data_IF_302407805391
#
_entry.id   IF_302407805391
#
_cell.length_a   1.000
_cell.length_b   1.000
_cell.length_c   1.000
_cell.angle_alpha   90.00
_cell.angle_beta   90.00
_cell.angle_gamma   90.00
#
_symmetry.space_group_name_H-M   'P 1'
#
loop_
_entity.id
_entity.type
_entity.pdbx_description
1 polymer ?
#
# COMPACT_ATOMS: atom_id res chain seq x y z
N UNK A 1 -23.28 5.97 -8.35
CA UNK A 1 -21.84 5.42 -8.82
C UNK A 1 -20.81 6.12 -7.96
N UNK A 2 -21.58 7.07 -6.73
CA UNK A 2 -20.22 7.37 -5.44
C UNK A 2 -20.26 6.69 -4.17
N UNK A 3 -20.01 5.19 -4.18
CA UNK A 3 -20.49 5.01 -3.10
C UNK A 3 -18.92 4.59 -2.65
N UNK A 4 -18.23 4.53 -3.07
CA UNK A 4 -16.37 4.58 -2.45
C UNK A 4 -15.64 5.64 -2.71
N UNK A 5 -15.64 6.16 -1.53
CA UNK A 5 -14.28 7.31 -1.69
C UNK A 5 -12.97 7.47 -2.30
N UNK A 6 -13.13 7.06 -3.92
CA UNK A 6 -11.89 6.94 -4.23
C UNK A 6 -12.29 7.87 -5.71
N UNK A 7 -11.36 7.83 -6.68
CA UNK A 7 -11.57 8.42 -8.11
C UNK A 7 -12.22 7.32 -8.94
N UNK A 8 -13.16 7.54 -9.75
CA UNK A 8 -13.68 7.02 -10.59
C UNK A 8 -12.71 5.80 -11.13
N UNK A 9 -11.65 6.31 -11.50
CA UNK A 9 -10.27 5.13 -12.30
C UNK A 9 -10.24 4.41 -11.28
N UNK A 10 -10.20 4.93 -10.03
CA UNK A 10 -9.57 4.17 -9.06
C UNK A 10 -10.71 3.06 -8.45
N UNK A 11 -11.99 3.64 -8.80
CA UNK A 11 -13.17 2.54 -8.30
C UNK A 11 -13.73 1.41 -9.49
N UNK A 12 -13.37 2.03 -11.00
CA UNK A 12 -13.92 0.90 -12.00
C UNK A 12 -12.21 -0.08 -11.49
N UNK A 13 -11.14 0.36 -11.66
CA UNK A 13 -9.68 -0.59 -11.40
C UNK A 13 -10.21 -1.81 -9.97
N UNK A 14 -10.90 -1.12 -9.03
CA UNK A 14 -11.36 -1.98 -7.89
C UNK A 14 -12.48 -3.08 -8.27
N UNK A 15 -13.17 -2.21 -9.19
CA UNK A 15 -14.57 -3.28 -9.19
C UNK A 15 -13.98 -4.75 -10.11
N UNK A 16 -13.04 -4.38 -11.10
CA UNK A 16 -12.42 -5.52 -12.14
C UNK A 16 -11.70 -6.25 -11.29
N UNK A 17 -10.84 -5.95 -10.15
CA UNK A 17 -10.27 -6.77 -9.11
C UNK A 17 -11.17 -7.81 -8.41
N UNK A 18 -12.27 -7.26 -8.16
CA UNK A 18 -13.51 -8.17 -7.69
C UNK A 18 -13.78 -9.03 -8.84
N UNK A 19 -14.41 -8.87 -9.75
CA UNK A 19 -14.96 -9.31 -10.61
C UNK A 19 -13.50 -10.70 -11.21
N UNK A 20 -12.29 -10.49 -11.06
CA UNK A 20 -11.23 -11.06 -11.44
C UNK A 20 -10.82 -12.10 -10.41
N UNK A 21 -11.63 -12.04 -9.17
CA UNK A 21 -11.11 -12.62 -7.89
C UNK A 21 -10.11 -12.70 -7.11
N UNK A 22 -9.73 -11.29 -7.17
CA UNK A 22 -8.18 -10.60 -6.44
C UNK A 22 -8.62 -9.53 -5.99
N UNK A 23 -9.64 -9.28 -5.21
CA UNK A 23 -10.25 -7.97 -4.21
C UNK A 23 -9.40 -7.52 -3.44
N UNK A 24 -8.47 -8.32 -2.55
CA UNK A 24 -7.41 -7.74 -1.79
C UNK A 24 -6.24 -6.89 -2.18
N UNK A 25 -6.12 -7.70 -3.49
CA UNK A 25 -4.44 -7.13 -4.12
C UNK A 25 -5.52 -5.35 -4.88
N UNK A 26 -6.24 -5.53 -5.56
CA UNK A 26 -7.07 -4.62 -5.79
C UNK A 26 -7.39 -3.43 -4.57
N UNK A 27 -7.50 -3.84 -3.75
CA UNK A 27 -7.97 -3.08 -2.52
C UNK A 27 -6.27 -2.09 -2.12
N UNK A 28 -5.66 -3.02 -1.75
CA UNK A 28 -4.21 -2.88 -1.32
C UNK A 28 -3.63 -1.70 -3.04
N UNK A 29 -3.69 -2.45 -3.95
CA UNK A 29 -3.35 -1.23 -5.19
C UNK A 29 -4.01 -0.17 -5.23
N UNK A 30 -5.13 0.01 -5.34
CA UNK A 30 -5.93 1.24 -5.25
C UNK A 30 -6.10 2.20 -4.14
N UNK A 31 -5.52 2.04 -3.19
CA UNK A 31 -4.90 2.92 -1.34
C UNK A 31 -3.92 2.68 -1.92
N UNK A 32 -2.39 2.47 -2.13
CA UNK A 32 -1.20 2.38 -2.83
C UNK A 32 -1.21 3.82 -3.89
N UNK A 33 -2.22 3.82 -4.77
CA UNK A 33 -2.28 4.66 -6.17
C UNK A 33 -3.34 5.97 -5.61
N UNK A 34 -4.35 5.88 -4.14
CA UNK A 34 -4.49 7.07 -3.73
C UNK A 34 -3.49 7.50 -2.47
N UNK A 35 -2.12 7.52 -2.54
CA UNK A 35 -1.50 8.11 -1.48
C UNK A 35 -0.97 9.53 -2.63
N UNK A 36 -1.18 10.59 -1.69
CA UNK A 36 -0.81 11.74 -2.23
C UNK A 36 0.71 11.88 -2.00
N UNK A 37 1.62 10.77 -1.46
CA UNK A 37 2.74 10.91 -1.60
C UNK A 37 3.24 9.42 -1.78
N UNK A 38 4.90 8.88 -1.90
CA UNK A 38 5.25 7.64 -2.16
C UNK A 38 5.35 7.64 -0.30
N UNK A 39 5.81 6.20 0.19
CA UNK A 39 5.89 6.01 1.40
C UNK A 39 7.57 5.87 1.97
N UNK A 40 8.61 6.09 0.52
CA UNK A 40 9.67 6.65 0.83
C UNK A 40 9.89 7.89 0.72
N UNK A 41 11.17 8.11 2.14
CA UNK A 41 11.56 9.28 2.40
C UNK A 41 12.19 10.18 1.16
N UNK A 42 12.01 11.30 0.89
CA UNK A 42 12.70 12.15 0.02
C UNK A 42 14.10 12.77 0.71
N UNK A 43 15.07 12.48 0.01
CA UNK A 43 16.46 12.93 0.16
C UNK A 43 16.63 14.49 -0.23
N UNK A 44 17.08 15.23 0.94
CA UNK A 44 17.39 16.70 0.27
C UNK A 44 18.58 17.13 0.61
N UNK A 45 19.09 17.39 -0.39
CA UNK A 45 20.40 18.21 -0.64
C UNK A 45 20.90 19.13 0.57
N UNK A 46 19.80 20.27 1.21
CA UNK A 46 19.72 20.93 2.13
C UNK A 46 19.65 21.27 3.08
N UNK A 47 19.21 19.98 3.84
CA UNK A 47 19.41 19.46 5.13
C UNK A 47 20.34 18.27 5.40
N UNK A 48 20.88 17.93 4.44
CA UNK A 48 21.52 16.36 4.74
C UNK A 48 22.91 16.75 4.14
N UNK A 49 24.14 16.17 4.37
CA UNK A 49 25.26 16.32 4.38
C UNK A 49 25.43 15.25 3.22
N UNK A 50 26.64 15.53 1.73
CA UNK A 50 26.60 14.46 0.58
C UNK A 50 26.38 13.10 1.22
N UNK A 51 27.03 12.68 2.04
CA UNK A 51 26.98 11.02 2.65
C UNK A 51 25.58 10.63 2.71
N UNK A 52 24.90 10.76 3.89
CA UNK A 52 23.69 10.94 4.12
C UNK A 52 23.20 10.85 3.33
N UNK A 53 22.76 12.05 2.22
CA UNK A 53 22.09 12.09 0.78
C UNK A 53 22.11 10.77 0.40
N UNK A 54 23.09 10.14 -0.10
CA UNK A 54 23.81 9.62 -1.13
C UNK A 54 23.54 8.31 -0.34
N UNK A 55 23.25 7.87 0.96
CA UNK A 55 23.30 6.83 2.00
C UNK A 55 21.51 6.19 1.54
N UNK A 56 20.78 7.48 2.16
CA UNK A 56 19.34 7.10 1.83
C UNK A 56 18.83 7.34 0.59
N UNK A 57 19.64 7.60 -0.56
CA UNK A 57 19.23 7.53 -1.94
C UNK A 57 19.41 6.05 -2.07
N UNK A 58 20.66 5.34 -1.97
CA UNK A 58 21.15 3.97 -1.93
C UNK A 58 20.08 3.23 -0.98
N UNK A 59 19.99 3.71 0.08
CA UNK A 59 18.66 2.51 1.15
C UNK A 59 17.36 2.53 0.30
N UNK A 60 16.93 3.62 -0.30
CA UNK A 60 15.45 4.04 -1.03
C UNK A 60 15.67 3.03 -2.25
N UNK A 61 16.93 3.17 -3.05
CA UNK A 61 16.83 2.38 -4.13
C UNK A 61 16.77 0.82 -4.42
N UNK A 62 17.75 0.73 -3.37
CA UNK A 62 17.58 -0.88 -2.73
C UNK A 62 16.42 -1.73 -2.31
N UNK A 63 15.42 -1.04 -1.43
CA UNK A 63 14.30 -1.26 -1.13
C UNK A 63 13.43 -1.19 -2.12
N UNK A 64 12.78 -0.20 -3.32
CA UNK A 64 12.43 -0.46 -4.57
C UNK A 64 12.73 -1.57 -5.24
N UNK A 65 13.78 -1.65 -5.38
CA UNK A 65 14.20 -2.86 -6.18
C UNK A 65 14.01 -4.12 -5.92
N UNK A 66 14.10 -4.17 -4.31
CA UNK A 66 14.07 -5.58 -3.81
C UNK A 66 12.50 -5.90 -3.52
N UNK A 67 11.75 -4.87 -3.43
CA UNK A 67 10.24 -5.46 -3.53
C UNK A 67 9.60 -4.89 -4.79
N UNK A 68 9.88 -4.60 -6.04
CA UNK A 68 9.57 -4.94 -7.42
C UNK A 68 9.83 -5.94 -7.90
N UNK A 69 10.43 -6.81 -7.52
CA UNK A 69 11.11 -8.13 -8.55
C UNK A 69 11.12 -8.26 -9.55
N UNK A 70 11.25 -7.05 -10.57
CA UNK A 70 11.48 -7.16 -11.91
C UNK A 70 10.10 -7.10 -12.43
N UNK A 71 8.78 -6.52 -11.75
CA UNK A 71 7.48 -6.54 -12.25
C UNK A 71 7.41 -4.95 -12.84
N UNK A 72 8.28 -4.25 -13.04
CA UNK A 72 8.56 -2.37 -13.06
C UNK A 72 7.21 -2.11 -12.67
N UNK A 73 6.82 -2.15 -11.61
CA UNK A 73 5.02 -1.75 -11.29
C UNK A 73 5.28 -0.97 -9.68
N UNK A 74 5.04 0.19 -10.03
CA UNK A 74 5.09 0.70 -8.09
C UNK A 74 4.08 0.19 -7.60
N UNK A 75 2.89 0.16 -8.16
CA UNK A 75 1.36 -0.20 -6.96
C UNK A 75 1.85 -1.89 -6.66
N UNK A 76 2.68 -2.69 -7.23
CA UNK A 76 2.69 -4.21 -7.03
C UNK A 76 3.83 -4.21 -6.38
N UNK A 77 4.74 -3.22 -6.54
CA UNK A 77 5.83 -3.41 -5.32
C UNK A 77 5.29 -2.30 -3.90
N UNK A 78 4.16 -1.74 -4.09
CA UNK A 78 3.87 -0.80 -3.12
C UNK A 78 3.03 -2.08 -2.13
N UNK A 79 1.90 -2.68 -2.86
CA UNK A 79 1.48 -4.07 -1.69
C UNK A 79 2.34 -4.94 -1.79
N UNK A 80 3.34 -5.31 -2.27
CA UNK A 80 4.54 -5.93 -1.57
C UNK A 80 5.17 -5.85 -0.22
N UNK A 81 5.31 -4.40 -0.15
CA UNK A 81 5.73 -3.88 0.86
C UNK A 81 4.55 -3.52 2.08
N UNK A 82 3.92 -3.51 1.69
CA UNK A 82 2.50 -3.02 3.01
C UNK A 82 2.32 -4.35 3.27
N UNK A 83 2.80 -5.89 2.12
CA UNK A 83 2.49 -7.10 3.21
C UNK A 83 3.38 -7.80 3.81
N UNK A 84 4.67 -6.78 3.88
CA UNK A 84 6.24 -7.10 4.58
C UNK A 84 5.63 -6.21 5.68
N UNK A 85 5.19 -5.17 5.74
CA UNK A 85 4.55 -4.56 6.92
C UNK A 85 3.74 -5.05 8.23
N UNK A 86 2.81 -5.55 7.25
CA UNK A 86 1.81 -5.91 8.00
C UNK A 86 2.09 -7.31 8.64
N UNK A 87 3.35 -7.84 8.04
CA UNK A 87 3.92 -9.50 9.06
C UNK A 87 4.70 -9.55 10.18
N UNK A 88 5.21 -7.93 10.27
CA UNK A 88 5.85 -7.24 11.56
C UNK A 88 4.55 -7.31 12.33
N UNK A 89 5.13 -8.31 13.73
CA UNK A 89 4.30 -8.51 14.64
C UNK A 89 4.52 -7.83 15.99
N UNK A 90 5.03 -6.81 15.69
CA UNK A 90 5.64 -5.87 16.60
C UNK A 90 5.62 -4.07 15.98
N UNK A 91 4.79 -3.48 17.25
CA UNK A 91 4.70 -2.21 16.86
C UNK A 91 5.78 -1.50 16.95
N UNK A 92 6.72 -2.12 18.08
CA UNK A 92 8.57 -1.80 18.02
C UNK A 92 9.38 -2.08 16.90
N UNK A 93 9.13 -3.05 16.18
CA UNK A 93 9.50 -3.55 15.03
C UNK A 93 9.93 -2.58 13.85
N UNK A 94 8.54 -2.50 13.70
CA UNK A 94 8.06 -0.95 12.64
C UNK A 94 8.83 -0.15 12.12
N UNK A 95 9.21 1.28 13.62
CA UNK A 95 10.16 1.94 13.44
C UNK A 95 11.13 1.28 12.72
N UNK A 96 12.26 0.62 13.10
CA UNK A 96 13.57 -0.20 12.89
C UNK A 96 13.35 -0.67 11.41
N UNK A 97 12.23 -1.21 10.58
CA UNK A 97 11.58 -1.40 8.91
C UNK A 97 11.70 -0.20 8.52
N UNK A 98 10.98 0.47 8.80
CA UNK A 98 10.72 1.99 8.22
C UNK A 98 12.66 2.51 8.33
N UNK A 99 13.18 2.75 9.17
CA UNK A 99 14.75 3.37 9.04
C UNK A 99 15.37 2.08 8.14
N UNK A 100 15.26 1.18 7.79
CA UNK A 100 16.53 0.08 6.85
C UNK A 100 16.06 0.25 5.57
N UNK A 101 14.61 0.40 5.16
CA UNK A 101 14.18 0.87 3.69
C UNK A 101 13.87 2.14 3.81
N UNK A 102 14.71 2.63 4.45
CA UNK A 102 14.41 4.68 4.03
C UNK A 102 12.55 4.73 3.75
N UNK A 103 11.81 4.67 4.49
CA UNK A 103 10.36 4.51 4.58
C UNK A 103 9.66 5.96 5.33
N UNK A 104 8.77 6.20 5.09
CA UNK A 104 8.16 7.39 6.01
C UNK A 104 7.36 6.70 7.32
N UNK A 105 7.68 6.85 8.23
CA UNK A 105 6.38 5.82 9.20
C UNK A 105 5.17 6.31 9.48
N UNK A 106 4.48 7.93 9.34
CA UNK A 106 3.40 8.00 9.13
C UNK A 106 2.47 8.05 8.15
N UNK A 107 3.70 7.93 6.71
CA UNK A 107 3.21 7.54 5.48
C UNK A 107 2.84 6.17 5.51
N UNK A 108 3.35 5.03 5.93
CA UNK A 108 3.19 3.57 6.28
C UNK A 108 2.18 3.38 6.79
N UNK A 109 1.49 4.26 8.03
CA UNK A 109 0.82 3.79 8.83
C UNK A 109 -0.87 4.36 7.93
N UNK A 110 -0.43 5.75 7.14
CA UNK A 110 -1.60 5.49 6.61
C UNK A 110 -1.77 4.59 5.58
N UNK A 111 -1.20 4.67 4.82
CA UNK A 111 -1.16 3.81 4.01
C UNK A 111 -2.40 2.17 4.20
N UNK A 112 -1.49 1.65 5.58
CA UNK A 112 -2.14 0.63 6.13
C UNK A 112 -3.68 0.85 5.83
N UNK A 113 -3.91 2.10 6.98
CA UNK A 113 -5.35 2.81 7.64
C UNK A 113 -6.11 3.25 6.06
N UNK A 114 -5.59 3.43 4.97
CA UNK A 114 -6.53 3.41 3.57
C UNK A 114 -6.50 2.26 3.27
N UNK A 115 -5.64 0.79 3.12
CA UNK A 115 -6.29 -0.03 2.69
C UNK A 115 -7.41 -0.86 3.24
N UNK A 116 -7.17 -0.97 4.90
CA UNK A 116 -7.99 -1.43 5.99
C UNK A 116 -9.51 -0.62 5.78
N UNK A 117 -9.77 0.39 5.50
CA UNK A 117 -10.50 1.43 5.45
C UNK A 117 -11.76 0.97 4.14
N UNK A 118 -10.58 0.91 2.90
CA UNK A 118 -10.96 0.67 1.42
C UNK A 118 -11.59 -1.00 1.43
N UNK A 119 -10.90 -1.78 2.22
CA UNK A 119 -11.40 -3.03 2.20
C UNK A 119 -12.52 -3.17 3.18
N UNK A 120 -13.17 -2.65 4.26
CA UNK A 120 -14.22 -2.54 4.73
C UNK A 120 -15.28 -2.07 4.36
N UNK A 121 -15.24 -0.78 3.33
CA UNK A 121 -15.81 -0.05 2.89
C UNK A 121 -16.55 -0.94 1.24
N UNK A 122 -15.47 -1.67 0.69
CA UNK A 122 -15.91 -2.72 -0.33
C UNK A 122 -16.66 -3.79 0.22
N UNK A 123 -16.39 -4.31 1.28
CA UNK A 123 -17.48 -5.23 1.81
C UNK A 123 -19.20 -4.90 2.29
N UNK A 124 -18.76 -3.58 2.92
CA UNK A 124 -20.28 -3.14 3.26
C UNK A 124 -21.13 -2.51 1.50
N UNK A 125 -20.38 -1.88 0.36
CA UNK A 125 -21.14 -1.95 -0.93
C UNK A 125 -21.22 -3.22 -1.34
N UNK A 126 -20.42 -3.95 -1.25
CA UNK A 126 -21.00 -5.37 -1.77
C UNK A 126 -22.18 -5.70 -1.37
N UNK A 127 -22.14 -6.12 -0.11
CA UNK A 127 -23.49 -6.15 1.36
C UNK A 127 -24.79 -5.69 0.23
N UNK A 128 -24.68 -4.15 0.07
CA UNK A 128 -26.16 -3.45 -0.20
C UNK A 128 -26.26 -4.15 -1.42
N UNK A 129 -25.52 -4.44 -2.12
CA UNK A 129 -25.90 -4.56 -4.00
C UNK A 129 -26.35 -5.75 -3.96
N UNK A 130 -26.03 -6.86 -3.47
CA UNK A 130 -25.68 -8.37 -3.95
C UNK A 130 -26.73 -9.49 -2.92
N UNK A 131 -27.53 -8.76 -1.97
CA UNK A 131 -28.08 -9.04 -0.73
C UNK A 131 -27.87 -10.76 0.26
N UNK A 132 -26.48 -10.98 -0.57
CA UNK A 132 -26.02 -12.31 0.08
C UNK A 132 -24.74 -11.48 0.79
N UNK A 133 -24.21 -12.97 1.75
CA UNK A 133 -23.52 -12.64 3.06
C UNK A 133 -22.01 -12.92 1.83
N UNK A 134 -21.28 -11.79 2.34
CA UNK A 134 -19.86 -11.82 1.09
C UNK A 134 -18.84 -12.16 1.78
N UNK A 135 -17.75 -13.01 1.40
CA UNK A 135 -16.83 -13.08 1.63
C UNK A 135 -15.62 -11.86 2.68
N UNK A 136 -15.59 -12.14 3.57
CA UNK A 136 -14.64 -10.67 3.88
C UNK A 136 -13.30 -10.49 3.25
N UNK A 137 -13.13 -9.35 2.50
CA UNK A 137 -11.91 -9.20 1.87
C UNK A 137 -10.86 -8.96 2.63
N UNK A 138 -9.92 -10.37 3.40
CA UNK A 138 -8.48 -10.59 3.64
C UNK A 138 -7.63 -9.95 3.45
N UNK A 139 -6.81 -8.80 3.51
CA UNK A 139 -5.91 -8.17 2.92
C UNK A 139 -4.18 -8.86 3.63
N UNK A 140 -4.57 -9.76 4.27
CA UNK A 140 -3.62 -10.54 4.81
C UNK A 140 -3.38 -11.66 4.62
N UNK A 141 -4.61 -12.40 3.45
CA UNK A 141 -3.79 -13.55 2.90
C UNK A 141 -3.58 -13.41 1.41
N UNK A 142 -3.16 -12.46 1.13
CA UNK A 142 -2.68 -11.67 -0.36
C UNK A 142 -1.23 -12.92 -0.33
N UNK A 143 -0.99 -13.66 -0.87
CA UNK A 143 -0.15 -14.59 -1.32
C UNK A 143 0.67 -15.06 -2.25
#
# INVERSE_FOLDING_TARGET
TAALPLDLSLGRMLSFGVLLGVPAEAVVMAAAMSLSRSPYRVANTIFLDPDEFNEQVRKRFQSEMGLDKRDYSEPIALLRLLLHWRKLRSDKARPGFCHRQALQFNVMEQFNYAAESLATELVRVQTQNTGTSVTSVDIDAIG
#
